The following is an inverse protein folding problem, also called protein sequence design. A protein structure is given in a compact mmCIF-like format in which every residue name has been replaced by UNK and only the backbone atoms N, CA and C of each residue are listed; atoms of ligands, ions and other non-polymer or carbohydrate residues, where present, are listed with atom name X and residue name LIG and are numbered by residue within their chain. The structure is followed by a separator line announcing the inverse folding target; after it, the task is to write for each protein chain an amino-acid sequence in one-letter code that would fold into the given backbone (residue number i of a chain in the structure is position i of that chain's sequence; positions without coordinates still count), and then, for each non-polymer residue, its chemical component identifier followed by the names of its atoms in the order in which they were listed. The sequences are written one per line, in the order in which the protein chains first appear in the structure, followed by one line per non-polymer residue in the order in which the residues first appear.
data_IF_351470198833
#
_entry.id   IF_351470198833
#
_cell.length_a   1.000
_cell.length_b   1.000
_cell.length_c   1.000
_cell.angle_alpha   90.00
_cell.angle_beta   90.00
_cell.angle_gamma   90.00
#
_symmetry.space_group_name_H-M   'P 1'
#
loop_
_entity.id
_entity.type
_entity.pdbx_description
1 polymer ?
#
# COMPACT_ATOMS: atom_id res chain seq x y z
N UNK A 1 18.26 8.88 -2.57
CA UNK A 1 18.29 7.42 -2.40
C UNK A 1 16.83 7.19 -3.37
N UNK A 2 17.47 6.35 -4.49
CA UNK A 2 16.38 5.14 -5.92
C UNK A 2 15.10 4.77 -4.47
N UNK A 3 13.91 5.22 -4.72
CA UNK A 3 12.99 4.62 -4.23
C UNK A 3 12.74 3.61 -4.51
N UNK A 4 13.04 2.02 -4.41
CA UNK A 4 12.31 0.84 -5.01
C UNK A 4 10.92 0.58 -5.70
N UNK A 5 10.48 0.42 -6.32
CA UNK A 5 9.50 0.66 -6.82
C UNK A 5 8.58 -1.08 -7.34
N UNK A 6 7.49 -1.61 -7.05
CA UNK A 6 6.87 -2.45 -7.49
C UNK A 6 7.38 -3.55 -6.19
N UNK A 7 7.70 -3.63 -5.19
CA UNK A 7 8.20 -4.47 -4.09
C UNK A 7 7.60 -5.46 -3.90
N UNK A 8 5.67 -5.54 -3.82
CA UNK A 8 5.16 -6.59 -3.24
C UNK A 8 4.86 -7.05 -4.74
N UNK A 9 3.90 -8.60 -3.99
CA UNK A 9 3.46 -9.71 -5.60
C UNK A 9 2.20 -10.09 -4.86
N UNK A 10 1.29 -9.97 -5.77
CA UNK A 10 0.28 -10.57 -5.61
C UNK A 10 0.14 -11.57 -4.48
N UNK A 11 0.68 -12.51 -4.71
CA UNK A 11 0.50 -13.88 -3.91
C UNK A 11 1.18 -13.51 -2.54
N UNK A 12 2.43 -12.65 -2.87
CA UNK A 12 2.62 -11.84 -1.04
C UNK A 12 1.97 -11.35 -0.31
N UNK A 13 1.15 -10.27 -0.85
CA UNK A 13 0.31 -9.23 -0.26
C UNK A 13 -1.10 -10.62 0.17
N UNK A 14 -1.27 -11.84 -0.15
CA UNK A 14 -2.34 -12.66 -0.40
C UNK A 14 -1.72 -12.90 1.06
N UNK A 15 -0.43 -13.74 1.33
CA UNK A 15 -0.05 -14.40 1.88
C UNK A 15 0.33 -13.20 3.52
N UNK A 16 0.57 -11.86 3.88
CA UNK A 16 0.45 -11.17 4.76
C UNK A 16 -0.46 -11.28 5.57
N UNK A 17 -0.25 -12.46 6.80
CA UNK A 17 -1.19 -12.14 8.16
C UNK A 17 -0.97 -11.38 9.16
N UNK A 18 -0.05 -9.99 9.41
CA UNK A 18 0.65 -9.98 10.28
C UNK A 18 0.26 -8.11 9.88
N UNK A 19 -0.24 -7.97 11.05
CA UNK A 19 -0.74 -6.54 10.90
C UNK A 19 0.97 -5.58 10.78
N UNK A 20 0.69 -4.42 10.38
CA UNK A 20 1.68 -3.62 9.77
C UNK A 20 1.32 -2.57 8.64
N UNK A 21 2.03 -2.34 8.12
CA UNK A 21 2.49 -1.69 6.67
C UNK A 21 3.85 -2.30 5.99
N UNK A 22 3.12 -2.38 4.80
CA UNK A 22 3.75 -3.09 3.73
C UNK A 22 4.44 -2.07 2.19
N UNK A 23 5.52 -1.45 2.62
CA UNK A 23 5.85 -0.79 1.37
C UNK A 23 6.09 -1.89 -0.07
N UNK A 24 4.91 -0.79 -1.29
CA UNK A 24 4.97 -1.46 -2.67
C UNK A 24 6.09 -0.38 -3.62
N UNK A 25 6.49 0.76 -2.83
CA UNK A 25 7.25 1.45 -3.41
C UNK A 25 6.03 2.63 -3.77
N UNK A 26 7.12 3.76 -4.48
CA UNK A 26 6.69 4.75 -5.14
C UNK A 26 5.41 5.61 -4.14
N UNK A 27 5.58 5.72 -2.79
CA UNK A 27 4.67 6.19 -2.11
C UNK A 27 3.40 4.99 -1.92
N UNK A 28 3.54 4.54 -2.25
CA UNK A 28 2.02 3.03 -2.37
C UNK A 28 2.18 2.64 -1.13
N UNK A 29 1.84 2.11 0.24
CA UNK A 29 1.97 1.06 0.89
C UNK A 29 0.37 0.39 1.09
N UNK A 30 0.64 -0.74 1.53
CA UNK A 30 -0.45 -1.91 2.01
C UNK A 30 -0.80 -1.79 3.50
N UNK A 31 -1.58 -1.58 4.16
CA UNK A 31 -2.10 -1.33 5.42
C UNK A 31 -2.61 -2.09 5.76
N UNK A 32 -2.54 -3.22 7.56
CA UNK A 32 -3.16 -4.23 7.67
C UNK A 32 -3.41 -4.03 8.45
N UNK A 33 -4.55 -4.25 9.27
CA UNK A 33 -5.42 -3.75 10.80
C UNK A 33 -4.92 -4.77 11.66
N UNK A 34 -5.44 -5.06 12.85
CA UNK A 34 -5.44 -5.97 14.08
C UNK A 34 -5.75 -6.86 13.59
N UNK A 35 -7.09 -6.56 13.19
CA UNK A 35 -8.10 -7.23 13.06
C UNK A 35 -7.78 -8.27 11.06
N UNK A 36 -6.58 -8.15 10.53
CA UNK A 36 -5.78 -8.57 9.45
C UNK A 36 -6.84 -7.71 8.09
N UNK A 37 -7.83 -7.51 8.10
CA UNK A 37 -7.92 -6.81 7.46
C UNK A 37 -6.91 -5.66 6.23
N UNK A 38 -7.17 -5.65 5.03
CA UNK A 38 -6.26 -5.11 4.07
C UNK A 38 -6.51 -4.18 3.62
N UNK A 39 -5.97 -2.79 3.63
CA UNK A 39 -6.36 -1.64 2.57
C UNK A 39 -5.30 -0.84 1.39
N UNK A 40 -5.09 -0.56 0.54
CA UNK A 40 -3.97 0.56 0.18
C UNK A 40 -4.08 1.68 0.56
N UNK A 41 -3.09 1.87 0.63
CA UNK A 41 -2.49 3.27 1.21
C UNK A 41 -1.77 4.57 0.16
N UNK A 42 -1.71 5.59 -0.21
CA UNK A 42 -0.99 6.20 -0.66
C UNK A 42 -0.75 7.20 0.10
N UNK A 43 0.96 7.43 0.31
CA UNK A 43 1.77 8.15 1.42
C UNK A 43 2.64 9.24 0.28
N UNK A 44 2.14 10.84 0.30
CA UNK A 44 2.93 11.85 -0.12
C UNK A 44 3.19 12.87 0.40
N UNK A 45 4.39 13.77 0.37
CA UNK A 45 4.71 15.11 0.96
C UNK A 45 4.06 15.96 0.35
N UNK A 46 3.43 16.52 0.10
CA UNK A 46 2.81 18.54 -0.35
C UNK A 46 3.48 19.42 0.61
N UNK A 47 4.36 20.26 -0.20
CA UNK A 47 4.45 21.28 0.60
C UNK A 47 5.18 21.17 1.93
N UNK A 48 5.85 20.34 2.34
CA UNK A 48 6.38 19.52 3.77
C UNK A 48 5.51 19.52 4.24
N UNK A 49 4.46 18.75 4.30
CA UNK A 49 3.36 18.09 4.89
C UNK A 49 2.89 16.73 4.41
N UNK A 50 3.47 15.64 5.57
CA UNK A 50 2.47 14.02 4.65
C UNK A 50 1.30 13.86 4.74
N UNK A 51 1.04 13.74 3.22
CA UNK A 51 -0.24 13.32 3.28
C UNK A 51 -0.41 11.61 3.25
N UNK A 52 -1.89 11.28 3.54
CA UNK A 52 -2.06 9.78 3.68
C UNK A 52 -3.58 9.84 2.87
N UNK A 53 -3.80 9.02 1.38
CA UNK A 53 -5.13 8.60 0.77
C UNK A 53 -4.91 7.32 0.84
N UNK A 54 -6.50 6.61 1.40
CA UNK A 54 -6.94 5.61 0.40
C UNK A 54 -7.34 5.04 -0.53
N UNK A 55 -6.69 4.29 -1.11
CA UNK A 55 -7.22 3.66 -2.22
C UNK A 55 -7.97 2.65 -2.34
N UNK A 56 -8.29 1.97 -1.23
CA UNK A 56 -9.48 1.26 -1.17
C UNK A 56 -8.89 -0.50 -0.88
N UNK A 57 -9.85 -0.77 0.13
CA UNK A 57 -9.70 -2.19 1.07
C UNK A 57 -9.50 -3.22 -0.07
N UNK A 58 -8.33 -3.96 -0.02
CA UNK A 58 -7.84 -5.70 -0.46
C UNK A 58 -9.16 -6.88 -0.32
N UNK A 59 -9.55 -7.62 -0.87
CA UNK A 59 -9.42 -7.73 -2.30
C UNK A 59 -9.73 -7.05 -3.26
N UNK A 60 -10.78 -6.34 -2.73
CA UNK A 60 -11.43 -5.16 -4.16
C UNK A 60 -10.98 -4.68 -4.81
N UNK A 61 -9.84 -4.09 -4.48
CA UNK A 61 -8.78 -3.19 -5.13
C UNK A 61 -7.59 -4.04 -5.45
N UNK A 62 -7.26 -4.80 -6.60
CA UNK A 62 -5.84 -5.21 -6.53
C UNK A 62 -4.99 -4.80 -6.30
N UNK A 63 -3.37 -5.29 -6.37
CA UNK A 63 -2.20 -4.36 -6.28
C UNK A 63 -1.75 -3.63 -7.56
N UNK A 64 -2.57 -4.36 -8.74
CA UNK A 64 -2.60 -3.42 -10.06
C UNK A 64 -3.29 -2.31 -9.87
N UNK A 65 -4.29 -2.46 -9.67
CA UNK A 65 -5.36 -1.57 -9.56
C UNK A 65 -4.75 -0.36 -8.29
N UNK A 66 -4.35 -0.78 -7.30
CA UNK A 66 -4.11 0.19 -6.42
C UNK A 66 -2.50 1.13 -7.24
N UNK A 67 -1.34 0.44 -7.81
CA UNK A 67 -0.41 1.16 -8.55
C UNK A 67 -0.83 2.22 -9.57
N UNK A 68 -2.05 1.49 -10.15
CA UNK A 68 -2.52 2.67 -10.74
C UNK A 68 -3.44 4.07 -10.21
N UNK A 69 -3.72 3.75 -9.44
CA UNK A 69 -4.30 4.97 -8.32
C UNK A 69 -3.32 5.56 -7.70
N UNK A 70 -2.09 4.85 -7.71
CA UNK A 70 -0.89 5.66 -6.39
C UNK A 70 -0.29 6.77 -7.71
#
# INVERSE_FOLDING_TARGET
MPRTLNRLTATGVAAINQKGRYADGGGLYLRVSPTISKAWVFRWVRSGTAREMGLGAYPTVSLASARKSA
#
